data_IF_296814699225
#
_entry.id   IF_296814699225
#
_cell.length_a   1.000
_cell.length_b   1.000
_cell.length_c   1.000
_cell.angle_alpha   90.00
_cell.angle_beta   90.00
_cell.angle_gamma   90.00
#
_symmetry.space_group_name_H-M   'P 1'
#
loop_
_entity.id
_entity.type
_entity.pdbx_description
1 polymer ?
#
# COMPACT_ATOMS: atom_id res chain seq x y z
N UNK A 1 6.62 -8.37 -9.70
CA UNK A 1 6.23 -7.19 -9.59
C UNK A 1 6.85 -7.33 -8.06
N UNK A 2 6.81 -5.55 -7.67
CA UNK A 2 7.83 -5.50 -6.42
C UNK A 2 7.04 -4.46 -5.61
N UNK A 3 6.67 -4.25 -4.88
CA UNK A 3 5.95 -3.30 -3.54
C UNK A 3 7.26 -2.93 -2.58
N UNK A 4 7.16 -1.46 -2.21
CA UNK A 4 7.46 -0.77 -1.21
C UNK A 4 6.08 -0.54 0.17
N UNK A 5 6.17 -0.85 0.91
CA UNK A 5 5.03 -0.63 1.82
C UNK A 5 5.49 0.03 2.83
N UNK A 6 4.81 1.46 3.23
CA UNK A 6 4.59 2.24 4.50
C UNK A 6 3.72 2.32 4.94
N UNK A 7 3.44 2.01 5.73
CA UNK A 7 2.60 2.32 6.98
C UNK A 7 2.32 4.33 7.51
N UNK A 8 1.13 4.74 7.14
CA UNK A 8 0.81 6.06 7.38
C UNK A 8 -0.06 6.58 8.14
N UNK A 9 -0.14 7.86 8.15
CA UNK A 9 -1.48 8.17 8.94
C UNK A 9 -2.30 8.76 8.51
N UNK A 10 -1.51 9.52 7.34
CA UNK A 10 -2.32 10.37 5.95
C UNK A 10 -1.47 10.05 4.54
N UNK A 11 -2.22 9.88 3.80
CA UNK A 11 -0.97 10.19 2.25
C UNK A 11 -2.01 10.74 0.93
N UNK A 12 -1.32 11.28 0.10
CA UNK A 12 -1.65 11.74 -0.85
C UNK A 12 -1.25 11.54 -2.29
N UNK A 13 -1.68 11.52 -3.61
CA UNK A 13 -1.11 11.34 -4.49
C UNK A 13 -1.96 12.65 -5.28
N UNK A 14 -1.04 13.49 -6.09
CA UNK A 14 -1.48 14.95 -7.08
C UNK A 14 -0.28 14.47 -8.05
N UNK A 15 -1.56 14.56 -9.28
CA UNK A 15 -0.98 14.87 -10.50
C UNK A 15 -1.51 16.02 -11.42
N UNK A 16 -0.71 16.67 -12.04
CA UNK A 16 -0.97 17.92 -12.89
C UNK A 16 -1.36 19.16 -11.99
N UNK A 17 -1.38 19.18 -10.52
CA UNK A 17 -2.20 20.23 -9.89
C UNK A 17 -3.54 19.34 -8.97
N UNK A 18 -3.55 18.39 -9.47
CA UNK A 18 -5.25 17.93 -9.28
C UNK A 18 -4.96 16.56 -8.08
N UNK A 19 -6.10 16.60 -6.88
CA UNK A 19 -5.09 15.19 -6.03
C UNK A 19 -5.99 14.01 -6.99
N UNK A 20 -5.53 13.00 -7.14
CA UNK A 20 -5.62 11.55 -7.99
C UNK A 20 -5.96 10.57 -6.95
N UNK A 21 -5.39 10.78 -5.42
CA UNK A 21 -5.80 9.54 -4.62
C UNK A 21 -5.30 10.14 -3.37
N UNK A 22 -6.46 9.56 -1.94
CA UNK A 22 -5.47 10.12 -1.16
C UNK A 22 -6.07 9.26 0.19
N UNK A 23 -5.45 8.73 1.19
CA UNK A 23 -5.87 8.05 2.78
C UNK A 23 -5.19 8.38 3.77
N UNK A 24 -6.31 8.20 4.69
CA UNK A 24 -5.82 8.33 6.28
C UNK A 24 -5.27 7.22 6.82
N UNK A 25 -5.19 6.71 7.50
CA UNK A 25 -4.26 5.88 8.45
C UNK A 25 -4.32 4.44 7.46
N UNK A 26 -3.51 3.96 7.79
CA UNK A 26 -3.09 3.15 6.47
C UNK A 26 -1.75 2.63 5.67
N UNK A 27 -1.70 2.26 4.63
CA UNK A 27 -0.52 1.79 3.87
C UNK A 27 -0.43 2.62 2.78
N UNK A 28 0.46 2.93 2.04
CA UNK A 28 1.13 3.49 1.18
C UNK A 28 1.97 2.57 0.41
N UNK A 29 1.37 2.24 -1.12
CA UNK A 29 1.87 0.64 -1.56
C UNK A 29 2.66 1.44 -2.66
N UNK A 30 3.80 1.51 -2.91
CA UNK A 30 4.88 2.08 -3.78
C UNK A 30 4.93 0.79 -4.99
N UNK A 31 4.18 0.61 -6.04
CA UNK A 31 4.30 -0.76 -7.35
C UNK A 31 4.94 -1.05 -8.27
N UNK A 32 6.20 -1.50 -8.07
CA UNK A 32 6.97 -1.73 -9.28
C UNK A 32 6.03 -2.95 -10.39
N UNK A 33 5.80 -2.65 -11.46
CA UNK A 33 4.79 -3.62 -12.22
C UNK A 33 6.25 -3.66 -13.45
N UNK A 34 6.82 -5.58 -13.75
CA UNK A 34 7.30 -5.10 -14.94
C UNK A 34 6.14 -6.15 -15.80
N UNK A 35 6.68 -6.18 -17.21
CA UNK A 35 6.14 -6.37 -18.32
C UNK A 35 5.53 -7.51 -18.57
N UNK A 36 6.07 -8.31 -17.88
CA UNK A 36 5.27 -10.08 -17.81
C UNK A 36 3.93 -10.40 -16.70
N UNK A 37 4.16 -9.31 -15.87
CA UNK A 37 3.22 -9.18 -14.85
C UNK A 37 1.57 -9.19 -15.06
N UNK A 38 0.88 -9.83 -14.50
CA UNK A 38 -0.79 -10.18 -14.57
C UNK A 38 -0.99 -9.20 -13.48
N UNK A 39 -2.91 -9.01 -13.77
CA UNK A 39 -3.92 -8.73 -13.06
C UNK A 39 -3.55 -9.63 -11.49
N UNK A 40 -3.57 -11.35 -12.05
CA UNK A 40 -3.46 -12.40 -11.00
C UNK A 40 -2.36 -11.85 -10.04
N UNK A 41 -1.32 -11.47 -10.27
CA UNK A 41 -0.01 -11.09 -9.51
C UNK A 41 -0.03 -9.92 -8.43
N UNK A 42 -0.68 -8.89 -9.12
CA UNK A 42 -1.07 -7.67 -8.35
C UNK A 42 -2.75 -7.64 -7.61
N UNK A 43 -3.58 -8.98 -7.19
CA UNK A 43 -4.55 -9.34 -6.67
C UNK A 43 -3.57 -10.06 -5.46
N UNK A 44 -2.90 -11.25 -6.01
CA UNK A 44 -1.78 -11.72 -4.75
C UNK A 44 -0.82 -10.93 -4.06
N UNK A 45 -0.44 -10.21 -4.75
CA UNK A 45 0.58 -9.01 -3.70
C UNK A 45 -0.42 -8.14 -2.90
N UNK A 46 -1.85 -7.49 -3.21
CA UNK A 46 -2.47 -6.97 -2.70
C UNK A 46 -3.51 -7.35 -1.34
N UNK A 47 -3.29 -8.55 -2.04
CA UNK A 47 -3.86 -9.64 -1.05
C UNK A 47 -3.06 -9.87 0.58
N UNK A 48 -1.63 -10.01 0.06
CA UNK A 48 -0.56 -10.16 1.13
C UNK A 48 -0.21 -8.72 2.05
N UNK A 49 -0.38 -7.86 1.03
CA UNK A 49 -0.47 -6.41 1.92
C UNK A 49 -1.68 -5.75 2.87
N UNK A 50 -2.18 -6.61 2.56
CA UNK A 50 -3.74 -6.53 3.24
C UNK A 50 -3.36 -7.25 4.62
N UNK A 51 -2.67 -8.66 4.36
CA UNK A 51 -3.21 -9.23 5.16
C UNK A 51 -1.65 -9.16 6.00
N UNK A 52 -0.67 -8.19 6.16
CA UNK A 52 0.55 -7.95 7.29
C UNK A 52 0.03 -7.33 8.16
N UNK A 53 0.31 -7.44 9.15
CA UNK A 53 0.49 -6.78 10.20
C UNK A 53 1.32 -6.33 11.37
N UNK A 54 1.23 -5.29 10.48
CA UNK A 54 2.17 -3.88 10.72
C UNK A 54 1.67 -2.87 11.67
N UNK A 55 0.18 -2.88 12.02
CA UNK A 55 -0.37 -2.07 13.09
C UNK A 55 0.02 -2.58 14.25
N UNK A 56 -0.06 -1.56 15.02
CA UNK A 56 -0.12 -1.79 16.55
C UNK A 56 -1.56 -2.14 17.20
N UNK A 57 -1.21 -3.12 17.97
CA UNK A 57 -2.52 -3.48 18.96
C UNK A 57 -2.56 -2.62 19.55
N UNK A 58 -3.73 -2.75 21.27
CA UNK A 58 -3.90 -1.67 22.09
C UNK A 58 -2.16 -1.78 22.93
N UNK A 59 -1.46 -3.24 23.06
CA UNK A 59 -0.72 -3.67 23.74
C UNK A 59 0.96 -3.12 23.19
N UNK A 60 0.43 -2.17 22.27
CA UNK A 60 1.67 -1.67 21.11
C UNK A 60 2.49 -2.82 20.87
N UNK A 61 2.03 -3.98 20.61
CA UNK A 61 2.15 -4.70 19.30
C UNK A 61 1.87 -5.10 17.73
N UNK A 62 2.57 -5.52 17.04
CA UNK A 62 2.61 -5.38 15.91
C UNK A 62 1.76 -6.83 15.44
N UNK A 63 -0.07 -6.38 15.28
CA UNK A 63 -0.72 -7.67 15.42
C UNK A 63 -1.99 -6.82 14.98
N UNK A 64 -1.94 -6.05 14.20
CA UNK A 64 -3.14 -5.96 13.67
C UNK A 64 -2.88 -5.43 12.03
N UNK A 65 -3.89 -6.44 10.99
CA UNK A 65 -3.37 -5.85 9.82
C UNK A 65 -4.49 -3.98 9.56
N UNK A 66 -4.71 -3.51 8.27
CA UNK A 66 -4.82 -2.64 7.35
C UNK A 66 -6.34 -2.43 7.50
N UNK A 67 -7.02 -3.42 7.48
CA UNK A 67 -8.10 -3.88 7.99
C UNK A 67 -9.11 -4.15 9.17
N UNK A 68 -8.55 -4.13 10.13
CA UNK A 68 -8.74 -4.47 11.45
C UNK A 68 -8.47 -3.05 11.84
N UNK A 69 -7.64 -2.46 11.70
CA UNK A 69 -7.73 -0.29 12.10
C UNK A 69 -8.71 0.23 11.45
N UNK A 70 -9.08 -0.29 10.09
CA UNK A 70 -9.98 0.46 9.86
C UNK A 70 -9.36 1.17 8.40
N UNK A 71 -8.11 0.64 8.19
CA UNK A 71 -7.40 2.06 7.16
C UNK A 71 -7.66 1.63 5.96
N UNK A 72 -7.17 2.05 5.17
CA UNK A 72 -7.07 2.34 3.73
C UNK A 72 -5.75 2.04 3.13
N UNK A 73 -5.87 1.50 1.38
CA UNK A 73 -4.35 1.35 0.67
C UNK A 73 -4.55 2.52 -0.22
N UNK A 74 -3.22 3.11 -0.11
CA UNK A 74 -3.14 3.99 -1.51
C UNK A 74 -2.10 3.35 -2.23
N UNK A 75 -2.35 3.06 -3.35
CA UNK A 75 -1.46 2.14 -4.74
C UNK A 75 -0.76 2.96 -5.48
N UNK A 76 0.18 3.44 -5.46
CA UNK A 76 0.62 4.12 -6.77
C UNK A 76 2.12 3.11 -7.79
N UNK A 77 1.41 3.25 -8.93
CA UNK A 77 2.63 2.62 -9.60
C UNK A 77 4.15 3.43 -10.00
N UNK A 78 5.23 2.97 -9.93
CA UNK A 78 6.57 3.34 -9.45
C UNK A 78 7.50 3.17 -10.67
N UNK A 79 7.83 3.41 -11.62
CA UNK A 79 8.68 2.97 -12.42
C UNK A 79 10.02 2.84 -11.99
N UNK A 80 10.38 3.78 -11.69
CA UNK A 80 11.90 4.05 -10.34
C UNK A 80 12.25 2.63 -9.98
N UNK A 81 11.15 1.91 -9.36
CA UNK A 81 11.74 0.69 -8.41
C UNK A 81 12.38 -0.53 -9.31
N UNK A 82 12.51 -0.12 -10.36
CA UNK A 82 13.45 -0.92 -11.35
C UNK A 82 14.45 -0.96 -12.23
N UNK A 83 14.73 0.90 -12.01
CA UNK A 83 15.40 1.60 -12.57
C UNK A 83 16.86 1.06 -12.60
#
# INVERSE_FOLDING_TARGET
MRAVVQRVDSAAVEAEGAMVGSVGKGLLVLLGVEKEDTDRDLEYLLDKVAGLRIFEDEQEKMNLSVADVGGGLLVVSQFTLYG
#
